data_IF_165463488369
#
_entry.id   IF_165463488369
#
_cell.length_a   1.000
_cell.length_b   1.000
_cell.length_c   1.000
_cell.angle_alpha   90.00
_cell.angle_beta   90.00
_cell.angle_gamma   90.00
#
_symmetry.space_group_name_H-M   'P 1'
#
loop_
_entity.id
_entity.type
_entity.pdbx_description
1 polymer ?
#
# COMPACT_ATOMS: atom_id res chain seq x y z
N UNK A 1 -15.76 16.47 7.85
CA UNK A 1 -16.55 15.18 6.70
C UNK A 1 -15.58 14.18 5.74
N UNK A 2 -14.33 15.45 5.30
CA UNK A 2 -13.47 14.06 4.21
C UNK A 2 -12.80 12.91 5.02
N UNK A 3 -12.78 12.79 6.41
CA UNK A 3 -12.05 11.92 6.93
C UNK A 3 -13.04 10.51 7.59
N UNK A 4 -14.62 10.55 6.80
CA UNK A 4 -15.25 9.76 7.30
C UNK A 4 -14.94 8.54 6.45
N UNK A 5 -14.68 8.51 5.41
CA UNK A 5 -14.21 7.33 4.31
C UNK A 5 -13.68 6.41 5.05
N UNK A 6 -12.35 6.78 5.37
CA UNK A 6 -11.31 6.05 5.93
C UNK A 6 -11.87 5.88 7.18
N UNK A 7 -12.27 6.70 8.39
CA UNK A 7 -12.64 5.99 9.41
C UNK A 7 -13.67 4.98 9.41
N UNK A 8 -14.79 5.15 8.39
CA UNK A 8 -15.57 3.58 8.24
C UNK A 8 -14.53 2.64 7.57
N UNK A 9 -13.98 2.76 6.76
CA UNK A 9 -12.94 1.90 6.42
C UNK A 9 -11.87 1.10 7.53
N UNK A 10 -11.82 1.92 8.27
CA UNK A 10 -10.55 1.22 9.53
C UNK A 10 -11.95 0.67 10.57
N UNK A 11 -13.12 0.57 10.81
CA UNK A 11 -13.85 -0.05 11.46
C UNK A 11 -13.82 -1.30 11.07
N UNK A 12 -14.38 -1.09 9.91
CA UNK A 12 -14.65 -2.58 9.08
C UNK A 12 -13.15 -3.42 9.38
N UNK A 13 -12.41 -2.70 8.97
CA UNK A 13 -10.78 -3.56 9.24
C UNK A 13 -10.73 -4.39 10.40
N UNK A 14 -11.07 -3.49 11.09
CA UNK A 14 -10.69 -3.72 12.80
C UNK A 14 -11.58 -4.70 12.94
N UNK A 15 -12.86 -5.05 13.01
CA UNK A 15 -14.09 -5.76 12.78
C UNK A 15 -13.63 -7.24 12.19
N UNK A 16 -12.73 -7.15 11.29
CA UNK A 16 -12.32 -8.33 10.12
C UNK A 16 -11.33 -8.75 10.97
N UNK A 17 -9.93 -7.81 11.40
CA UNK A 17 -8.59 -8.50 11.44
C UNK A 17 -8.61 -8.30 13.08
N UNK A 18 -9.31 -8.51 14.16
CA UNK A 18 -9.09 -8.22 15.68
C UNK A 18 -7.60 -8.60 16.20
N UNK A 19 -6.97 -9.21 15.54
CA UNK A 19 -5.15 -9.25 16.16
C UNK A 19 -4.26 -8.25 15.09
N UNK A 20 -4.93 -7.46 14.06
CA UNK A 20 -4.65 -6.43 13.69
C UNK A 20 -5.15 -5.05 14.31
N UNK A 21 -5.83 -5.26 15.36
CA UNK A 21 -6.68 -4.10 15.93
C UNK A 21 -5.67 -3.08 15.99
N UNK A 22 -4.73 -3.14 17.14
CA UNK A 22 -3.71 -2.48 17.25
C UNK A 22 -3.34 -1.23 16.30
N UNK A 23 -2.91 -2.55 15.20
CA UNK A 23 -2.84 -0.80 13.95
C UNK A 23 -3.54 -0.18 13.36
N UNK A 24 -4.98 -0.14 13.09
CA UNK A 24 -6.44 0.16 13.03
C UNK A 24 -6.19 1.39 13.93
N UNK A 25 -6.57 1.26 15.24
CA UNK A 25 -6.59 2.20 16.41
C UNK A 25 -5.69 3.14 16.23
N UNK A 26 -4.05 3.29 16.06
CA UNK A 26 -3.40 4.13 15.99
C UNK A 26 -3.87 4.90 14.32
N UNK A 27 -3.98 4.33 13.59
CA UNK A 27 -4.21 5.42 12.19
C UNK A 27 -5.65 5.76 12.82
N UNK A 28 -5.97 5.66 12.50
CA UNK A 28 -7.47 5.75 13.66
C UNK A 28 -7.28 7.28 14.57
N UNK A 29 -6.62 6.97 15.30
CA UNK A 29 -6.28 8.19 16.29
C UNK A 29 -5.90 9.61 15.50
N UNK A 30 -4.65 8.98 14.90
CA UNK A 30 -4.03 9.82 14.08
C UNK A 30 -5.54 10.99 12.82
N UNK A 31 -6.20 9.93 12.21
CA UNK A 31 -7.21 10.96 11.72
C UNK A 31 -8.50 11.76 12.11
N UNK A 32 -8.45 10.98 13.26
CA UNK A 32 -9.78 11.96 14.76
C UNK A 32 -8.80 12.80 15.12
N UNK A 33 -7.51 13.24 15.43
CA UNK A 33 -6.96 14.25 15.84
C UNK A 33 -6.60 14.69 14.90
N UNK A 34 -6.07 14.55 14.21
CA UNK A 34 -5.21 15.35 12.77
C UNK A 34 -6.37 15.85 11.81
N UNK A 35 -6.62 17.43 11.54
CA UNK A 35 -7.33 17.43 10.18
C UNK A 35 -6.38 17.17 9.37
N UNK A 36 -5.51 17.61 9.08
CA UNK A 36 -4.22 17.66 7.83
C UNK A 36 -3.86 16.51 7.57
N UNK A 37 -4.50 15.26 8.23
CA UNK A 37 -3.78 13.69 8.23
C UNK A 37 -3.77 13.48 6.98
N UNK A 38 -3.87 14.00 6.02
CA UNK A 38 -3.52 13.50 4.11
C UNK A 38 -2.54 14.53 3.92
N UNK A 39 -2.42 15.16 4.15
CA UNK A 39 -0.94 16.42 4.22
C UNK A 39 0.63 16.06 4.71
N UNK A 40 1.44 15.86 3.98
CA UNK A 40 2.82 15.28 4.07
C UNK A 40 3.53 16.47 5.61
N UNK A 41 2.87 17.67 5.10
CA UNK A 41 2.91 18.57 6.14
C UNK A 41 2.72 18.31 8.27
N UNK A 42 1.72 17.13 8.16
CA UNK A 42 1.14 16.62 9.15
C UNK A 42 1.91 16.01 9.94
N UNK A 43 2.41 16.51 11.33
CA UNK A 43 3.15 15.75 12.46
C UNK A 43 2.14 15.31 13.53
N UNK A 44 2.18 14.56 13.94
CA UNK A 44 3.78 13.43 14.74
C UNK A 44 3.72 12.42 12.83
N UNK A 45 2.56 12.52 12.11
CA UNK A 45 2.77 11.72 11.10
C UNK A 45 1.43 11.79 10.08
N UNK A 46 1.38 11.19 8.70
CA UNK A 46 0.19 11.31 8.05
C UNK A 46 -0.03 9.97 7.17
N UNK A 47 -1.25 9.85 6.34
CA UNK A 47 -1.88 8.72 5.75
C UNK A 47 -0.86 8.39 4.46
N UNK A 48 -0.74 7.31 4.26
CA UNK A 48 0.05 7.02 3.07
C UNK A 48 -0.87 5.69 2.49
N UNK A 49 -0.76 5.35 1.09
CA UNK A 49 -1.27 4.28 0.89
C UNK A 49 -0.52 3.80 -0.45
N UNK A 50 -0.86 2.50 -0.03
CA UNK A 50 0.00 1.41 -1.23
C UNK A 50 -0.38 0.17 -1.58
N UNK A 51 0.04 -0.22 -2.85
CA UNK A 51 -0.74 -1.38 -3.68
C UNK A 51 0.11 -2.63 -3.66
N UNK A 52 0.25 -3.49 -3.13
CA UNK A 52 0.88 -5.29 -3.54
C UNK A 52 0.57 -5.29 -4.94
N UNK A 53 0.92 -5.32 -5.86
CA UNK A 53 0.60 -5.21 -7.23
C UNK A 53 0.62 -6.45 -7.78
N UNK A 54 -0.21 -7.22 -8.62
CA UNK A 54 0.47 -8.77 -9.08
C UNK A 54 0.07 -8.90 -10.73
N UNK A 55 0.71 -9.47 -11.04
CA UNK A 55 0.35 -10.21 -12.53
C UNK A 55 -0.74 -10.60 -12.98
N UNK A 56 -1.51 -10.56 -14.34
CA UNK A 56 -2.40 -11.02 -14.43
C UNK A 56 -2.72 -12.61 -13.85
N UNK A 57 -2.02 -13.39 -13.98
CA UNK A 57 -2.75 -14.22 -13.70
C UNK A 57 -2.40 -15.07 -12.12
N UNK A 58 -1.88 -13.58 -11.47
CA UNK A 58 -1.44 -13.57 -10.17
C UNK A 58 -0.01 -14.48 -9.39
N UNK A 59 0.91 -14.81 -10.76
CA UNK A 59 2.41 -15.58 -10.19
C UNK A 59 2.90 -14.79 -10.27
N UNK A 60 3.03 -13.28 -10.01
CA UNK A 60 4.35 -12.84 -10.09
C UNK A 60 3.22 -11.34 -9.11
N UNK A 61 4.34 -10.95 -8.35
CA UNK A 61 3.71 -9.51 -7.97
C UNK A 61 5.14 -8.24 -8.40
N UNK A 62 5.12 -7.20 -8.44
CA UNK A 62 6.04 -6.32 -9.12
C UNK A 62 6.65 -5.08 -6.95
N UNK A 63 7.73 -5.15 -7.32
CA UNK A 63 8.32 -4.39 -6.48
C UNK A 63 8.93 -3.58 -6.80
N UNK A 64 9.02 -2.43 -6.21
CA UNK A 64 10.17 -0.88 -6.50
C UNK A 64 11.46 -1.22 -5.64
N UNK A 65 12.54 -1.02 -6.05
CA UNK A 65 14.21 -0.75 -5.36
C UNK A 65 13.84 0.77 -5.05
N UNK A 66 13.46 1.45 -3.80
CA UNK A 66 13.27 2.41 -3.42
C UNK A 66 14.69 3.13 -3.56
N UNK A 67 15.13 4.28 -4.38
CA UNK A 67 16.22 4.85 -4.18
C UNK A 67 17.18 5.20 -3.00
N UNK A 68 16.46 5.88 -2.40
CA UNK A 68 16.93 6.34 -0.72
C UNK A 68 17.12 5.17 0.74
N UNK A 69 15.99 3.96 0.23
CA UNK A 69 15.87 2.89 1.21
C UNK A 69 16.79 1.54 1.05
N UNK A 70 17.08 1.74 -0.55
CA UNK A 70 18.32 0.61 -0.70
C UNK A 70 17.47 -0.89 -0.54
N UNK A 71 16.14 -0.77 -0.93
CA UNK A 71 15.19 -1.96 -0.55
C UNK A 71 14.45 -2.31 -1.06
N UNK A 72 13.73 -3.56 -1.70
CA UNK A 72 12.79 -3.57 -2.52
C UNK A 72 11.76 -3.32 -1.76
N UNK A 73 10.27 -2.60 -2.51
CA UNK A 73 9.35 -2.18 -1.24
C UNK A 73 7.62 -2.08 -2.51
N UNK A 74 6.80 -2.84 -1.79
CA UNK A 74 5.72 -2.08 -2.35
C UNK A 74 5.19 -1.17 -2.98
N UNK A 75 4.66 -0.37 -4.34
CA UNK A 75 4.59 0.14 -4.89
C UNK A 75 3.44 1.78 -3.85
N UNK A 76 3.93 2.80 -4.08
CA UNK A 76 2.85 3.49 -2.56
C UNK A 76 3.75 4.71 -2.55
N UNK A 77 2.55 5.64 -2.04
CA UNK A 77 3.02 7.21 -1.78
C UNK A 77 1.98 8.00 -0.62
N UNK A 78 2.35 8.85 -0.67
CA UNK A 78 1.82 9.93 -0.02
C UNK A 78 0.39 10.55 -0.63
N UNK A 79 -0.58 10.70 0.38
CA UNK A 79 -1.95 11.23 -0.04
C UNK A 79 -2.43 12.38 -0.61
N UNK A 80 -1.08 13.51 0.11
CA UNK A 80 -1.09 14.60 -0.36
C UNK A 80 -2.17 15.72 -0.82
N UNK A 81 -3.28 15.39 0.28
CA UNK A 81 -4.39 16.04 0.83
C UNK A 81 -6.12 15.16 0.09
N UNK A 82 -5.59 14.03 -0.86
CA UNK A 82 -6.82 12.58 -1.09
C UNK A 82 -7.20 12.12 0.05
N UNK A 83 -8.41 12.33 0.60
CA UNK A 83 -9.17 11.37 1.37
C UNK A 83 -9.33 10.75 1.10
N UNK A 84 -9.10 9.72 -0.20
CA UNK A 84 -9.52 8.63 -0.90
C UNK A 84 -8.52 7.80 -0.96
N UNK A 85 -8.22 7.38 0.26
CA UNK A 85 -6.88 6.24 0.57
C UNK A 85 -6.80 5.24 -0.82
N UNK A 86 -7.94 4.59 -1.36
CA UNK A 86 -7.57 3.60 -2.34
C UNK A 86 -7.74 4.38 -3.83
N UNK A 87 -8.06 5.50 -4.22
CA UNK A 87 -7.51 6.38 -5.19
C UNK A 87 -6.44 6.71 -5.37
N UNK A 88 -5.67 6.80 -4.22
CA UNK A 88 -4.08 7.42 -3.91
C UNK A 88 -3.13 6.10 -3.98
N UNK A 89 -3.55 4.67 -3.68
CA UNK A 89 -2.80 3.11 -4.05
C UNK A 89 -3.19 3.16 -5.34
N UNK A 90 -3.99 3.33 -6.36
CA UNK A 90 -4.28 3.79 -7.78
C UNK A 90 -3.37 4.40 -8.40
N UNK A 91 -3.47 5.49 -7.96
CA UNK A 91 -2.74 6.67 -8.50
C UNK A 91 -0.94 6.21 -8.42
N UNK A 92 -0.44 5.80 -7.54
CA UNK A 92 0.79 5.56 -6.42
C UNK A 92 1.26 4.94 -7.51
N UNK A 93 0.60 3.46 -7.39
CA UNK A 93 0.98 2.07 -8.41
C UNK A 93 1.05 2.33 -9.99
N UNK A 94 0.13 3.36 -10.47
CA UNK A 94 0.30 3.61 -12.31
C UNK A 94 1.26 4.43 -12.55
N UNK A 95 1.40 5.41 -11.61
CA UNK A 95 2.51 6.44 -11.59
C UNK A 95 4.29 6.06 -11.55
N UNK A 96 4.46 5.12 -10.42
CA UNK A 96 5.72 4.11 -10.07
C UNK A 96 5.75 3.03 -11.17
N UNK A 97 4.91 2.45 -11.69
CA UNK A 97 4.78 1.31 -12.67
C UNK A 97 4.91 1.64 -13.99
N UNK A 98 4.35 2.70 -14.91
CA UNK A 98 3.76 2.90 -16.04
C UNK A 98 2.88 2.13 -16.36
N UNK A 99 1.95 1.41 -15.59
CA UNK A 99 0.96 0.87 -15.61
C UNK A 99 -0.47 1.92 -16.17
N UNK A 100 -0.80 1.59 -16.90
CA UNK A 100 -2.42 1.94 -16.65
C UNK A 100 -3.32 1.36 -16.58
N UNK A 101 -3.79 0.08 -16.98
CA UNK A 101 -4.75 -0.43 -16.60
C UNK A 101 -4.40 -1.45 -15.34
N UNK A 102 -4.94 -0.89 -14.13
CA UNK A 102 -4.92 -1.30 -12.92
C UNK A 102 -6.11 -1.67 -12.49
N UNK A 103 -6.68 -3.03 -11.76
CA UNK A 103 -7.95 -2.80 -11.00
C UNK A 103 -7.84 -3.38 -9.48
N UNK A 104 -8.54 -2.91 -8.51
CA UNK A 104 -9.15 -3.58 -7.48
C UNK A 104 -8.85 -5.72 -7.54
N UNK A 105 -8.16 -6.10 -6.98
CA UNK A 105 -8.23 -7.69 -6.41
C UNK A 105 -10.03 -7.90 -5.75
N UNK A 106 -10.41 -7.27 -5.46
CA UNK A 106 -11.71 -7.68 -5.02
C UNK A 106 -12.99 -6.94 -6.05
N UNK A 107 -14.07 -8.27 -5.97
CA UNK A 107 -15.48 -7.60 -6.64
C UNK A 107 -16.08 -6.91 -5.24
N UNK A 108 -15.57 -5.74 -5.13
CA UNK A 108 -16.44 -5.01 -4.13
C UNK A 108 -16.81 -3.83 -4.73
N UNK A 109 -18.08 -2.97 -4.60
CA UNK A 109 -18.41 -1.30 -5.13
C UNK A 109 -17.39 -0.64 -4.17
N UNK A 110 -16.60 -1.05 -2.92
CA UNK A 110 -15.60 -0.35 -2.15
C UNK A 110 -14.47 -0.97 -2.18
N UNK A 111 -13.44 -0.65 -2.56
CA UNK A 111 -11.85 -1.46 -2.42
C UNK A 111 -11.71 -1.90 -0.54
N UNK A 112 -11.10 -2.92 -0.21
CA UNK A 112 -10.90 -3.48 0.81
C UNK A 112 -9.72 -3.18 1.15
N UNK A 113 -8.65 -3.10 2.44
CA UNK A 113 -7.49 -3.17 2.50
C UNK A 113 -6.95 -4.36 2.80
N UNK A 114 -5.44 -4.92 2.55
CA UNK A 114 -5.46 -5.80 2.75
C UNK A 114 -4.49 -6.23 3.91
N UNK A 115 -3.85 -5.20 4.27
CA UNK A 115 -3.14 -4.79 5.65
C UNK A 115 -2.94 -3.12 5.88
N UNK A 116 -2.43 -2.72 7.00
CA UNK A 116 -2.49 -1.67 7.04
C UNK A 116 -1.10 -1.64 8.06
N UNK A 117 -0.06 -0.71 8.13
CA UNK A 117 1.18 -1.13 8.69
C UNK A 117 1.17 1.27 9.49
N UNK A 118 2.11 1.29 10.28
CA UNK A 118 2.52 2.02 10.77
C UNK A 118 4.00 2.28 11.32
N UNK A 119 4.95 3.03 10.62
CA UNK A 119 6.38 2.70 10.31
C UNK A 119 6.89 4.01 10.87
N UNK A 120 7.99 4.41 11.34
CA UNK A 120 8.45 5.24 11.10
C UNK A 120 9.72 5.83 10.11
N UNK A 121 9.47 7.34 10.04
CA UNK A 121 10.47 7.76 9.07
C UNK A 121 11.42 8.37 9.79
N UNK A 122 12.70 8.25 9.61
CA UNK A 122 13.73 8.97 10.29
C UNK A 122 13.62 10.28 9.51
N UNK A 123 14.17 11.19 10.64
CA UNK A 123 14.53 12.62 9.90
C UNK A 123 15.78 12.67 8.88
N UNK A 124 15.04 13.29 7.42
CA UNK A 124 16.08 13.47 6.36
C UNK A 124 16.08 14.86 6.28
N UNK A 125 17.39 15.95 6.00
CA UNK A 125 17.58 17.32 5.57
C UNK A 125 16.66 17.63 6.60
N UNK A 126 15.55 18.72 5.87
CA UNK A 126 14.67 19.97 7.06
C UNK A 126 13.82 18.81 7.56
N UNK A 127 13.64 17.51 6.86
CA UNK A 127 12.27 17.14 7.62
C UNK A 127 12.65 15.97 8.58
N UNK A 128 11.57 16.57 9.46
CA UNK A 128 11.88 15.93 10.83
C UNK A 128 11.12 14.91 10.86
N UNK A 129 11.59 13.54 11.70
CA UNK A 129 11.19 12.64 11.98
C UNK A 129 9.78 12.01 12.19
N UNK A 130 9.10 11.67 11.84
CA UNK A 130 7.59 11.31 11.37
C UNK A 130 6.86 9.99 11.10
N UNK A 131 5.94 9.36 11.65
CA UNK A 131 5.12 8.21 10.88
C UNK A 131 4.49 8.31 9.52
N UNK A 132 4.63 7.38 8.92
CA UNK A 132 3.69 6.71 7.94
C UNK A 132 2.41 5.91 8.42
N UNK A 133 1.84 6.29 7.77
CA UNK A 133 0.34 5.36 8.04
C UNK A 133 -0.14 4.92 7.16
N UNK A 134 0.17 3.78 6.58
CA UNK A 134 0.09 3.15 4.92
C UNK A 134 -1.59 2.18 5.58
N UNK A 135 -2.06 2.75 3.97
CA UNK A 135 -3.36 1.75 3.53
C UNK A 135 -3.08 0.96 2.82
N UNK A 136 -2.85 -0.33 2.64
CA UNK A 136 -2.11 -1.43 1.52
C UNK A 136 -3.79 -2.12 1.02
N UNK A 137 -3.67 -1.86 -0.41
CA UNK A 137 -4.63 -2.67 -1.12
C UNK A 137 -4.02 -3.58 -2.59
N UNK A 138 -4.83 -4.64 -2.36
CA UNK A 138 -4.27 -5.35 -3.97
C UNK A 138 -4.95 -5.08 -5.44
N UNK A 139 -3.80 -4.90 -6.11
CA UNK A 139 -4.04 -4.42 -7.25
C UNK A 139 -3.52 -5.24 -8.09
N UNK A 140 -4.17 -5.42 -9.60
CA UNK A 140 -4.27 -6.77 -10.70
C UNK A 140 -3.91 -5.72 -11.50
N UNK A 141 -2.94 -6.05 -12.08
CA UNK A 141 -2.31 -5.38 -14.29
C UNK A 141 -3.61 -6.48 -14.68
N UNK A 142 -3.60 -5.07 -16.13
CA UNK A 142 -4.33 -6.33 -17.31
C UNK A 142 -3.29 -6.68 -17.57
N UNK A 143 -3.51 -7.88 -18.69
CA UNK A 143 -2.40 -8.31 -19.82
C UNK A 143 -1.80 -7.46 -20.42
N UNK A 144 -0.84 -7.70 -20.96
CA UNK A 144 -0.18 -6.64 -22.19
C UNK A 144 0.72 -5.34 -22.31
N UNK A 145 0.42 -5.17 -20.80
CA UNK A 145 1.37 -3.96 -20.69
C UNK A 145 2.64 -4.37 -20.19
N UNK A 146 3.93 -3.22 -19.89
CA UNK A 146 5.26 -3.28 -19.87
C UNK A 146 5.14 -2.05 -19.01
N UNK A 147 6.01 -2.42 -17.49
CA UNK A 147 6.56 -1.25 -16.68
C UNK A 147 7.57 -0.11 -17.36
N UNK A 148 7.59 0.50 -16.27
CA UNK A 148 8.53 1.88 -16.78
C UNK A 148 9.17 2.37 -15.42
N UNK A 149 10.36 1.83 -15.35
CA UNK A 149 10.32 2.97 -14.13
C UNK A 149 10.25 4.25 -13.78
N UNK A 150 10.22 4.53 -12.83
CA UNK A 150 9.98 6.12 -12.31
C UNK A 150 11.52 7.06 -11.51
N UNK A 151 11.73 7.82 -12.01
CA UNK A 151 12.72 8.52 -11.32
C UNK A 151 13.21 8.23 -9.16
N UNK A 152 11.84 7.52 -9.23
CA UNK A 152 12.30 7.64 -7.70
C UNK A 152 13.25 6.13 -7.33
N UNK A 153 12.85 5.41 -7.97
CA UNK A 153 13.67 4.13 -8.53
C UNK A 153 14.51 3.79 -8.87
N UNK A 154 15.34 2.88 -8.61
CA UNK A 154 16.82 2.37 -9.06
C UNK A 154 16.30 0.77 -10.04
N UNK A 155 15.34 0.44 -9.68
CA UNK A 155 14.75 -0.90 -10.46
C UNK A 155 13.53 -1.05 -10.09
N UNK A 156 12.69 -1.47 -11.14
CA UNK A 156 11.45 -2.14 -10.88
C UNK A 156 11.04 -3.76 -11.72
N UNK A 157 10.78 -4.09 -10.91
CA UNK A 157 11.06 -5.91 -11.34
C UNK A 157 9.65 -6.72 -10.95
N UNK A 158 9.13 -7.68 -11.23
CA UNK A 158 8.48 -8.69 -11.04
C UNK A 158 9.05 -9.98 -10.95
N UNK A 159 8.92 -10.34 -9.33
CA UNK A 159 9.07 -11.71 -8.89
C UNK A 159 8.15 -12.70 -9.00
N UNK A 160 8.29 -13.82 -9.22
CA UNK A 160 7.33 -14.72 -8.69
C UNK A 160 7.17 -15.01 -7.24
N UNK A 161 5.82 -15.27 -7.03
CA UNK A 161 5.38 -15.53 -5.47
C UNK A 161 6.58 -16.52 -4.75
N UNK A 162 6.85 -17.21 -5.25
CA UNK A 162 8.04 -18.15 -4.18
C UNK A 162 9.28 -17.68 -4.00
N UNK A 163 9.35 -16.41 -4.47
CA UNK A 163 10.62 -15.79 -4.20
C UNK A 163 10.62 -14.66 -3.29
N UNK A 164 9.63 -14.40 -2.45
CA UNK A 164 8.88 -13.45 -1.94
C UNK A 164 9.94 -13.38 -0.48
N UNK A 165 10.74 -14.34 -0.09
CA UNK A 165 11.48 -14.72 1.42
C UNK A 165 13.27 -14.39 0.70
N UNK A 166 12.88 -14.28 -0.39
CA UNK A 166 14.32 -14.49 -0.90
C UNK A 166 14.44 -12.64 -1.48
N UNK A 167 13.60 -12.30 -1.88
CA UNK A 167 13.88 -10.87 -2.79
C UNK A 167 13.52 -9.87 -0.85
N UNK A 168 12.30 -9.81 -0.28
CA UNK A 168 11.74 -9.12 0.79
C UNK A 168 12.53 -9.34 2.03
N UNK A 169 13.66 -7.97 2.24
CA UNK A 169 14.34 -7.93 3.77
C UNK A 169 13.30 -7.00 4.91
N UNK A 170 12.72 -7.03 4.16
CA UNK A 170 11.27 -5.79 5.17
C UNK A 170 10.39 -6.66 6.42
N UNK A 171 10.18 -6.88 7.34
CA UNK A 171 8.80 -7.16 7.93
C UNK A 171 7.92 -7.61 7.62
N UNK A 172 7.15 -5.86 6.91
CA UNK A 172 6.11 -5.52 6.65
C UNK A 172 5.94 -5.60 5.38
N UNK A 173 6.65 -5.64 4.10
CA UNK A 173 6.75 -6.30 2.77
C UNK A 173 6.15 -7.80 3.19
N UNK A 174 7.29 -8.49 3.39
CA UNK A 174 6.97 -9.77 4.04
C UNK A 174 5.78 -10.56 4.30
N UNK A 175 5.30 -9.25 5.63
CA UNK A 175 3.80 -9.68 6.33
C UNK A 175 2.49 -9.26 5.43
N UNK A 176 3.10 -8.26 4.25
CA UNK A 176 2.08 -8.43 3.17
C UNK A 176 1.51 -9.43 2.29
N UNK A 177 2.90 -9.74 1.83
CA UNK A 177 3.21 -10.32 0.72
C UNK A 177 2.51 -12.00 1.19
N UNK A 178 2.88 -12.81 2.54
CA UNK A 178 2.39 -13.66 2.51
C UNK A 178 0.90 -13.68 2.73
N UNK A 179 0.42 -12.36 3.04
CA UNK A 179 -1.26 -12.29 3.52
C UNK A 179 -1.86 -12.28 2.10
N UNK A 180 -1.40 -11.35 0.83
CA UNK A 180 -1.74 -11.90 -0.78
C UNK A 180 -1.63 -13.31 -0.73
N UNK A 181 -0.62 -13.72 -0.79
CA UNK A 181 -0.28 -15.65 -1.28
C UNK A 181 -1.50 -16.33 -0.56
N UNK A 182 -1.98 -16.22 0.68
CA UNK A 182 -2.90 -16.92 1.60
C UNK A 182 -4.40 -16.18 0.99
N UNK A 183 -4.65 -15.43 0.31
CA UNK A 183 -5.56 -14.97 -0.18
C UNK A 183 -5.83 -15.60 -1.71
N UNK A 184 -4.88 -15.45 -2.69
CA UNK A 184 -4.81 -16.36 -3.71
C UNK A 184 -4.73 -17.74 -3.73
N UNK A 185 -4.80 -18.58 -2.49
CA UNK A 185 -4.36 -19.97 -2.37
C UNK A 185 -6.24 -20.25 -1.81
N UNK A 186 -6.42 -19.08 -1.46
CA UNK A 186 -8.19 -19.30 -0.95
C UNK A 186 -8.89 -19.20 -1.94
N UNK A 187 -8.38 -18.32 -2.94
CA UNK A 187 -9.18 -18.26 -4.57
C UNK A 187 -10.04 -16.86 -3.81
N UNK A 188 -9.24 -15.77 -3.27
CA UNK A 188 -10.27 -15.04 -2.44
C UNK A 188 -10.02 -13.69 -3.33
N UNK A 189 -9.35 -13.62 -4.26
CA UNK A 189 -8.79 -12.58 -5.12
C UNK A 189 -9.59 -12.52 -6.98
N UNK A 190 -9.80 -11.76 -7.51
CA UNK A 190 -10.35 -11.59 -8.44
C UNK A 190 -8.88 -11.50 -9.63
N UNK A 191 -8.55 -12.06 -10.47
CA UNK A 191 -7.90 -12.27 -11.31
C UNK A 191 -8.31 -11.67 -12.74
N UNK A 192 -7.34 -11.41 -13.75
CA UNK A 192 -8.11 -11.26 -15.12
C UNK A 192 -7.87 -12.92 -15.87
#
# INVERSE_FOLDING_TARGET
MHRKPLLDLLARYRAAHPDEAVCADRIRALVETQRDCFERSCLPGHVTASAWLLSPDGKRFLLTHHRKLDRWLQLGGHADGDADVAAVALREAREESGLAELRFAWAADTPVPVDLDVHRIPAHGSEPAHDHHDVRFVLVAAPGQTIFESDESTALEWFDMDALEDVADDDSVLRLGRKVRRLLAASALQLF
#
